data_IF_289039775911
#
_entry.id   IF_289039775911
#
_cell.length_a   1.000
_cell.length_b   1.000
_cell.length_c   1.000
_cell.angle_alpha   90.00
_cell.angle_beta   90.00
_cell.angle_gamma   90.00
#
_symmetry.space_group_name_H-M   'P 1'
#
loop_
_entity.id
_entity.type
_entity.pdbx_description
1 polymer ?
#
# COMPACT_ATOMS: atom_id res chain seq x y z
N UNK A 1 15.75 0.45 -1.33
CA UNK A 1 14.47 0.20 -1.22
C UNK A 1 14.13 -1.16 -2.21
N UNK A 2 13.09 -2.18 -0.92
CA UNK A 2 12.52 -3.39 -1.96
C UNK A 2 11.18 -2.84 -2.08
N UNK A 3 10.63 -2.67 -3.47
CA UNK A 3 9.07 -2.60 -3.88
C UNK A 3 7.88 -3.35 -2.89
N UNK A 4 8.29 -4.70 -2.71
CA UNK A 4 7.61 -5.83 -2.34
C UNK A 4 7.89 -5.95 -0.85
N UNK A 5 7.93 -5.07 -0.25
CA UNK A 5 8.38 -4.81 1.49
C UNK A 5 6.96 -3.66 1.87
N UNK A 6 6.75 -4.11 2.70
CA UNK A 6 5.76 -3.12 3.30
C UNK A 6 6.30 -2.09 3.72
N UNK A 7 5.99 -0.28 2.61
CA UNK A 7 6.63 0.77 3.10
C UNK A 7 6.28 1.68 4.63
N UNK A 8 5.16 0.97 5.22
CA UNK A 8 4.73 1.50 6.45
C UNK A 8 4.76 0.35 7.44
N UNK A 9 5.26 0.85 8.65
CA UNK A 9 6.06 -0.38 9.64
C UNK A 9 5.20 0.43 10.78
N UNK A 10 4.84 -0.26 11.83
CA UNK A 10 4.40 -0.17 13.23
C UNK A 10 5.71 0.69 13.91
N UNK A 11 5.67 1.27 14.90
CA UNK A 11 7.08 1.40 15.43
C UNK A 11 7.27 0.61 16.73
N UNK A 12 5.88 0.19 17.48
CA UNK A 12 5.70 -0.90 18.63
C UNK A 12 4.82 -1.77 18.40
N UNK A 13 4.22 -2.57 19.20
CA UNK A 13 3.64 -3.73 19.48
C UNK A 13 2.06 -2.71 19.98
N UNK A 14 1.09 -3.26 19.56
CA UNK A 14 -0.47 -2.43 19.25
C UNK A 14 0.20 -1.61 18.79
N UNK A 15 0.92 -0.81 17.89
CA UNK A 15 0.53 0.24 16.74
C UNK A 15 0.45 -0.18 15.54
N UNK A 16 -0.70 0.70 14.51
CA UNK A 16 -0.75 0.05 13.64
C UNK A 16 -0.33 1.37 12.14
N UNK A 17 -0.59 1.00 10.99
CA UNK A 17 -0.29 1.32 10.33
C UNK A 17 -1.12 2.74 9.71
N UNK A 18 -0.56 4.05 9.70
CA UNK A 18 -1.35 5.04 9.61
C UNK A 18 -2.24 5.94 10.71
N UNK A 19 -1.58 4.80 12.02
CA UNK A 19 -1.88 5.27 13.54
C UNK A 19 -1.26 6.83 13.90
N UNK A 20 -1.97 8.07 14.14
CA UNK A 20 -1.34 9.14 15.12
C UNK A 20 -1.88 8.97 16.53
N UNK A 21 -1.02 9.79 17.31
CA UNK A 21 -1.39 9.60 18.31
C UNK A 21 -2.03 11.33 18.98
N UNK A 22 -2.75 11.88 20.23
CA UNK A 22 -3.85 12.71 20.36
C UNK A 22 -3.08 14.29 19.68
N UNK A 23 -1.73 13.90 19.93
CA UNK A 23 -1.07 15.70 19.07
C UNK A 23 -0.37 14.54 17.59
N UNK A 24 -1.09 14.28 16.94
CA UNK A 24 -0.80 13.97 15.32
C UNK A 24 0.00 13.00 15.57
N UNK A 25 0.96 12.84 16.30
CA UNK A 25 2.54 12.36 15.99
C UNK A 25 2.52 10.97 15.42
N UNK A 26 3.11 10.45 14.79
CA UNK A 26 3.10 8.96 13.48
C UNK A 26 3.82 8.43 14.80
N UNK A 27 2.52 7.01 14.84
CA UNK A 27 3.25 5.27 15.28
C UNK A 27 3.87 4.58 14.11
N UNK A 28 4.39 4.97 13.30
CA UNK A 28 4.51 4.22 11.96
C UNK A 28 5.69 5.11 11.81
N UNK A 29 6.55 4.30 10.98
CA UNK A 29 7.77 4.96 9.55
C UNK A 29 7.33 4.53 8.61
N UNK A 30 7.51 5.68 7.14
CA UNK A 30 7.58 5.62 6.32
C UNK A 30 8.67 4.87 5.72
N UNK A 31 8.82 3.63 4.08
CA UNK A 31 9.82 3.84 3.52
C UNK A 31 10.02 5.09 2.94
N UNK A 32 11.55 5.10 2.25
CA UNK A 32 11.99 6.32 1.10
C UNK A 32 11.29 7.36 0.36
N UNK A 33 10.82 5.75 0.03
CA UNK A 33 9.98 6.19 -1.67
C UNK A 33 9.04 5.84 -1.81
N UNK A 34 7.88 6.05 -0.99
CA UNK A 34 6.38 5.30 -0.68
C UNK A 34 5.72 5.44 -2.26
N UNK A 35 5.76 6.26 -3.22
CA UNK A 35 5.24 6.21 -4.31
C UNK A 35 5.51 4.93 -5.34
N UNK A 36 7.24 4.78 -4.90
CA UNK A 36 7.75 3.09 -5.77
C UNK A 36 7.20 2.18 -5.26
N UNK A 37 6.21 2.05 -3.73
CA UNK A 37 5.97 0.85 -3.39
C UNK A 37 4.53 -0.02 -3.88
N UNK A 38 5.04 -1.35 -3.82
CA UNK A 38 4.04 -2.05 -4.22
C UNK A 38 3.14 -2.05 -2.80
N UNK A 39 3.63 -2.76 -1.91
CA UNK A 39 2.96 -3.00 -0.41
C UNK A 39 2.68 -1.62 0.13
N UNK A 40 1.71 -1.03 0.73
CA UNK A 40 1.09 -0.10 1.75
C UNK A 40 1.73 -0.70 3.71
N UNK A 41 0.95 -2.07 4.22
CA UNK A 41 1.63 -2.69 4.93
C UNK A 41 1.71 -4.54 4.65
N UNK A 42 1.61 -4.46 5.33
CA UNK A 42 1.77 -6.64 5.68
C UNK A 42 0.77 -6.89 4.25
N UNK A 43 -0.40 -6.28 4.32
CA UNK A 43 -2.10 -6.64 3.89
C UNK A 43 -2.58 -6.01 2.35
N UNK A 44 -1.85 -4.64 2.46
CA UNK A 44 -2.89 -3.54 2.02
C UNK A 44 -1.62 -3.74 0.59
N UNK A 45 -1.69 -3.17 -0.66
CA UNK A 45 -1.38 -2.61 -1.68
C UNK A 45 -1.38 -1.16 -1.37
N UNK A 46 -0.25 -0.63 -1.59
CA UNK A 46 -0.03 0.62 -1.91
C UNK A 46 -0.27 1.46 -3.51
N UNK A 47 -0.42 2.67 -3.45
CA UNK A 47 -1.05 3.58 -4.53
C UNK A 47 -0.27 2.76 -6.00
N UNK A 48 1.21 2.53 -6.44
CA UNK A 48 1.25 2.07 -7.10
C UNK A 48 1.44 0.56 -7.00
N UNK A 49 1.10 -0.29 -5.78
CA UNK A 49 0.97 -1.71 -6.32
C UNK A 49 -0.70 -1.59 -6.85
N UNK A 50 -1.69 -0.44 -6.47
CA UNK A 50 -3.19 -0.38 -6.77
C UNK A 50 -2.99 -0.21 -8.56
N UNK A 51 -2.34 0.33 -8.90
CA UNK A 51 -1.74 1.19 -10.58
C UNK A 51 -0.81 -0.24 -11.53
N UNK A 52 -0.53 -1.12 -10.57
CA UNK A 52 0.40 -2.33 -11.02
C UNK A 52 -0.65 -3.08 -11.53
N UNK A 53 -1.46 -3.76 -10.64
CA UNK A 53 -2.62 -4.94 -10.13
C UNK A 53 -3.61 -4.06 -11.75
N UNK A 54 -4.01 -3.15 -11.09
CA UNK A 54 -4.64 -2.41 -13.05
C UNK A 54 -4.47 -2.40 -14.16
N UNK A 55 -2.84 -2.33 -14.46
CA UNK A 55 -2.20 -2.16 -15.50
C UNK A 55 -2.38 -3.85 -15.66
N UNK A 56 -2.09 -4.85 -14.82
CA UNK A 56 -2.05 -6.07 -15.45
C UNK A 56 -3.08 -6.44 -15.85
N UNK A 57 -4.88 -6.62 -15.12
CA UNK A 57 -5.56 -6.75 -15.47
C UNK A 57 -6.64 -5.66 -16.34
N UNK A 58 -6.40 -4.47 -16.66
CA UNK A 58 -6.60 -3.96 -18.08
C UNK A 58 -6.98 -4.41 -19.20
N UNK A 59 -6.73 -5.20 -19.94
CA UNK A 59 -6.51 -5.72 -21.35
C UNK A 59 -7.86 -7.10 -20.63
N UNK A 60 -7.60 -7.78 -19.68
CA UNK A 60 -8.77 -8.61 -19.79
C UNK A 60 -9.92 -7.70 -18.48
N UNK A 61 -9.89 -7.04 -18.67
CA UNK A 61 -11.32 -5.68 -17.47
C UNK A 61 -12.62 -5.74 -17.93
N UNK A 62 -12.79 -5.91 -19.40
CA UNK A 62 -14.24 -5.84 -19.90
C UNK A 62 -14.46 -7.68 -19.68
N UNK A 63 -14.00 -8.86 -19.75
CA UNK A 63 -14.18 -10.04 -19.37
C UNK A 63 -14.27 -10.28 -18.05
N UNK A 64 -13.70 -9.22 -16.73
CA UNK A 64 -14.06 -9.52 -15.28
C UNK A 64 -15.35 -9.24 -15.54
N UNK A 65 -15.64 -8.13 -15.48
CA UNK A 65 -16.58 -7.01 -15.30
C UNK A 65 -17.85 -6.76 -16.16
N UNK A 66 -18.04 -7.94 -16.80
CA UNK A 66 -19.17 -8.11 -17.51
C UNK A 66 -19.80 -6.95 -18.69
N UNK A 67 -18.87 -6.09 -19.45
CA UNK A 67 -19.74 -5.70 -20.23
C UNK A 67 -19.69 -6.40 -21.46
N UNK A 68 -21.19 -6.34 -21.85
CA UNK A 68 -21.88 -6.98 -22.88
C UNK A 68 -21.13 -6.95 -24.08
#
# INVERSE_FOLDING_TARGET
>A
MNPLQPCCSKMKAGYQCGQVDENGNKKYTLCENPELSFFWDNVHPAQNGWYSIFKKLEPSLSQIIGTN
#
